data_IF_437470201781
#
_entry.id   IF_437470201781
#
_cell.length_a   1.000
_cell.length_b   1.000
_cell.length_c   1.000
_cell.angle_alpha   90.00
_cell.angle_beta   90.00
_cell.angle_gamma   90.00
#
_symmetry.space_group_name_H-M   'P 1'
#
loop_
_entity.id
_entity.type
_entity.pdbx_description
1 polymer ?
#
# COMPACT_ATOMS: atom_id res chain seq x y z
N UNK A 1 6.33 13.00 -39.73
CA UNK A 1 6.92 13.07 -39.12
C UNK A 1 6.42 13.14 -37.34
N UNK A 2 5.60 12.93 -36.79
CA UNK A 2 4.81 13.30 -35.89
C UNK A 2 3.61 12.26 -34.95
N UNK A 3 4.54 11.49 -33.97
CA UNK A 3 3.80 10.42 -33.29
C UNK A 3 3.17 11.43 -32.29
N UNK A 4 1.66 11.39 -32.24
CA UNK A 4 0.59 11.17 -31.62
C UNK A 4 0.79 10.70 -30.47
N UNK A 5 1.33 11.37 -29.09
CA UNK A 5 1.05 10.33 -27.79
C UNK A 5 -0.32 10.42 -27.61
N UNK A 6 -1.04 9.22 -27.36
CA UNK A 6 -2.21 9.07 -26.31
C UNK A 6 -2.41 9.29 -25.28
N UNK A 7 -3.02 10.31 -25.02
CA UNK A 7 -3.33 11.38 -23.44
C UNK A 7 -3.99 10.40 -22.35
N UNK A 8 -3.51 10.26 -21.77
CA UNK A 8 -4.07 9.21 -20.59
C UNK A 8 -5.69 8.86 -20.52
N UNK A 9 -6.21 7.46 -20.55
CA UNK A 9 -7.08 6.84 -20.13
C UNK A 9 -8.30 8.63 -19.55
N UNK A 10 -9.08 8.39 -20.32
CA UNK A 10 -10.40 8.65 -19.34
C UNK A 10 -11.30 7.69 -18.55
N UNK A 11 -10.63 8.08 -17.04
CA UNK A 11 -11.38 6.88 -16.13
C UNK A 11 -12.80 7.54 -16.10
N UNK A 12 -13.88 6.42 -16.32
CA UNK A 12 -15.04 7.12 -16.48
C UNK A 12 -15.59 7.83 -14.78
N UNK A 13 -16.00 8.47 -14.45
CA UNK A 13 -16.24 9.29 -13.24
C UNK A 13 -16.91 8.24 -12.24
N UNK A 14 -17.88 7.43 -12.60
CA UNK A 14 -19.02 6.84 -11.91
C UNK A 14 -18.84 5.65 -11.42
N UNK A 15 -17.26 5.40 -11.54
CA UNK A 15 -17.13 3.81 -10.35
C UNK A 15 -16.65 4.24 -9.49
N UNK A 16 -17.19 3.86 -8.68
CA UNK A 16 -16.95 3.47 -6.99
C UNK A 16 -15.98 2.98 -7.49
N UNK A 17 -14.54 3.41 -7.32
CA UNK A 17 -13.51 3.02 -7.14
C UNK A 17 -12.86 2.48 -5.37
N UNK A 18 -12.58 1.19 -4.97
CA UNK A 18 -12.86 0.80 -3.86
C UNK A 18 -11.22 1.44 -3.18
N UNK A 19 -11.07 1.89 -2.05
CA UNK A 19 -9.73 3.12 -1.56
C UNK A 19 -8.96 1.81 -1.07
N UNK A 20 -7.72 2.43 -1.33
CA UNK A 20 -6.53 1.67 -0.51
C UNK A 20 -6.61 2.08 0.77
N UNK A 21 -6.61 0.94 1.82
CA UNK A 21 -6.77 0.66 3.03
C UNK A 21 -5.89 1.76 3.80
N UNK A 22 -4.53 1.94 2.84
CA UNK A 22 -3.06 2.60 3.82
C UNK A 22 -3.20 4.08 3.40
N UNK A 23 -3.24 3.79 1.65
CA UNK A 23 -2.83 5.32 1.44
C UNK A 23 -4.32 6.33 0.93
N UNK A 24 -5.41 5.68 0.94
CA UNK A 24 -6.93 6.50 0.86
C UNK A 24 -7.13 6.87 -1.03
N UNK A 25 -5.89 6.51 -1.95
CA UNK A 25 -6.61 6.72 -3.14
C UNK A 25 -7.17 5.50 -3.63
N UNK A 26 -8.07 5.75 -4.81
CA UNK A 26 -8.56 4.96 -5.28
C UNK A 26 -7.55 3.91 -6.04
N UNK A 27 -7.84 2.51 -6.19
CA UNK A 27 -7.49 1.47 -6.96
C UNK A 27 -8.26 1.05 -8.34
N UNK A 28 -8.04 1.87 -9.18
CA UNK A 28 -8.36 1.32 -10.29
C UNK A 28 -8.26 -0.11 -10.86
N UNK A 29 -8.97 -0.96 -11.71
CA UNK A 29 -8.52 -2.06 -12.13
C UNK A 29 -7.45 -2.63 -12.22
N UNK A 30 -6.59 -2.08 -13.56
CA UNK A 30 -5.48 -1.08 -14.04
C UNK A 30 -4.62 -1.27 -13.19
N UNK A 31 -4.59 -1.05 -11.56
CA UNK A 31 -3.77 -1.02 -11.01
C UNK A 31 -3.01 -2.21 -10.16
N UNK A 32 -2.24 -2.76 -9.96
CA UNK A 32 -1.62 -3.74 -8.99
C UNK A 32 -1.99 -3.57 -7.52
N UNK A 33 -3.27 -4.74 -7.47
CA UNK A 33 -3.58 -4.53 -6.16
C UNK A 33 -3.42 -6.15 -5.16
N UNK A 34 -3.46 -6.03 -4.09
CA UNK A 34 -2.83 -6.94 -3.10
C UNK A 34 -4.20 -7.47 -1.76
N UNK A 35 -4.50 -8.12 -1.06
CA UNK A 35 -5.25 -8.32 -0.03
C UNK A 35 -4.35 -8.56 1.27
N UNK A 36 -4.04 -7.32 2.11
CA UNK A 36 -3.38 -7.71 3.20
C UNK A 36 -3.77 -7.82 4.34
N UNK A 37 -2.95 -8.77 5.08
CA UNK A 37 -3.85 -9.17 6.04
C UNK A 37 -2.99 -8.83 7.66
N UNK A 38 -3.62 -7.53 8.27
CA UNK A 38 -3.37 -6.99 9.62
C UNK A 38 -2.96 -7.60 10.44
N UNK A 39 -3.25 -9.06 10.75
CA UNK A 39 -2.49 -10.02 11.77
C UNK A 39 -2.14 -11.15 10.91
N UNK A 40 -0.93 -11.26 10.63
CA UNK A 40 -0.29 -12.39 10.13
C UNK A 40 -0.38 -13.88 10.53
N UNK A 41 -1.20 -14.64 9.24
CA UNK A 41 -1.48 -15.77 9.85
C UNK A 41 -0.78 -16.55 10.72
N UNK A 42 0.56 -16.70 11.11
CA UNK A 42 1.32 -17.29 11.44
C UNK A 42 1.38 -17.22 13.14
N UNK A 43 0.58 -15.50 13.63
CA UNK A 43 0.40 -14.84 14.44
C UNK A 43 -1.14 -15.40 14.97
N UNK A 44 -1.82 -15.90 14.70
CA UNK A 44 -3.00 -16.08 14.57
C UNK A 44 -4.15 -15.55 13.97
N UNK A 45 -3.48 -14.70 13.35
CA UNK A 45 -4.90 -14.17 12.27
C UNK A 45 -5.79 -14.94 11.18
N UNK A 46 -5.65 -16.40 11.30
CA UNK A 46 -6.21 -16.78 10.27
C UNK A 46 -8.16 -16.23 10.44
N UNK A 47 -8.42 -16.18 9.72
CA UNK A 47 -9.71 -15.71 9.17
C UNK A 47 -9.81 -14.01 10.33
N UNK A 48 -8.76 -13.34 10.59
CA UNK A 48 -8.67 -11.84 10.89
C UNK A 48 -8.99 -11.17 9.87
N UNK A 49 -8.89 -9.74 10.09
CA UNK A 49 -9.21 -8.54 9.42
C UNK A 49 -8.24 -8.29 7.94
N UNK A 50 -9.11 -8.59 6.75
CA UNK A 50 -7.97 -8.19 5.54
C UNK A 50 -8.36 -6.95 5.02
N UNK A 51 -7.43 -6.04 4.64
CA UNK A 51 -7.75 -4.98 3.91
C UNK A 51 -7.00 -4.76 2.17
N UNK A 52 -7.93 -4.06 1.17
CA UNK A 52 -7.62 -4.23 0.02
C UNK A 52 -6.10 -2.83 -0.16
N UNK A 53 -5.47 -2.84 -0.58
CA UNK A 53 -4.45 -2.18 -0.68
C UNK A 53 -3.62 -2.33 -2.09
N UNK A 54 -2.58 -0.96 -2.66
CA UNK A 54 -1.87 -1.38 -4.08
C UNK A 54 -0.60 -2.39 -3.40
N UNK A 55 -0.62 -2.88 -4.49
CA UNK A 55 0.79 -3.92 -4.21
C UNK A 55 1.85 -2.73 -3.76
N UNK A 56 1.86 -2.11 -4.41
CA UNK A 56 3.41 -1.05 -3.54
C UNK A 56 3.43 -0.50 -2.25
N UNK A 57 1.76 -0.39 -1.52
CA UNK A 57 1.63 -0.17 -0.45
C UNK A 57 1.50 -1.38 0.19
N UNK A 58 1.42 -2.46 0.09
CA UNK A 58 1.66 -4.04 0.22
C UNK A 58 3.24 -4.45 0.77
N UNK A 59 3.92 -3.75 -0.17
CA UNK A 59 5.30 -4.17 -0.43
C UNK A 59 6.17 -3.43 0.75
N UNK A 60 5.93 -2.05 0.78
CA UNK A 60 6.36 -0.86 1.93
C UNK A 60 5.67 -1.30 3.24
N UNK A 61 4.78 -1.89 3.17
CA UNK A 61 4.12 -2.17 4.78
C UNK A 61 4.77 -3.70 5.31
N UNK A 62 5.44 -4.79 4.82
CA UNK A 62 6.24 -6.06 4.89
C UNK A 62 7.65 -5.43 4.79
N UNK A 63 7.88 -4.06 4.36
CA UNK A 63 9.41 -2.85 4.36
C UNK A 63 9.57 -2.48 5.66
N UNK A 64 8.52 -2.13 6.07
CA UNK A 64 8.39 -1.13 7.19
C UNK A 64 8.46 -2.15 9.04
N UNK A 65 7.37 -3.14 8.53
CA UNK A 65 6.93 -3.39 9.89
C UNK A 65 7.71 -5.06 10.39
N UNK A 66 7.65 -6.25 11.00
CA UNK A 66 7.67 -7.47 11.11
C UNK A 66 6.80 -7.74 11.58
N UNK A 67 6.71 -9.02 11.38
CA UNK A 67 5.37 -9.72 11.05
C UNK A 67 4.48 -9.70 12.91
N UNK A 68 6.01 -9.82 13.92
CA UNK A 68 5.10 -9.43 15.38
C UNK A 68 5.20 -8.48 15.56
N UNK A 69 5.52 -7.49 15.02
CA UNK A 69 5.23 -5.84 15.34
C UNK A 69 3.85 -4.89 14.66
N UNK A 70 3.34 -6.42 13.30
CA UNK A 70 2.13 -6.38 12.77
C UNK A 70 0.75 -6.48 13.42
N UNK A 71 1.25 -7.58 14.22
CA UNK A 71 0.31 -8.62 15.09
C UNK A 71 0.14 -7.58 16.37
N UNK A 72 1.36 -7.15 17.07
CA UNK A 72 0.86 -6.08 18.30
C UNK A 72 0.92 -5.00 18.33
N UNK A 73 1.24 -4.11 17.12
CA UNK A 73 1.42 -2.87 17.23
C UNK A 73 0.74 -1.80 16.53
N UNK A 74 0.54 -2.56 15.44
CA UNK A 74 0.54 -2.18 13.82
C UNK A 74 -0.59 -2.97 13.20
N UNK A 75 -1.58 -3.52 13.66
CA UNK A 75 -2.75 -4.41 13.62
C UNK A 75 -3.68 -3.61 12.89
N UNK A 76 -4.11 -2.29 12.69
CA UNK A 76 -5.46 -1.28 12.16
C UNK A 76 -4.58 -0.64 11.25
N UNK A 77 -5.58 -0.66 10.16
CA UNK A 77 -5.00 0.61 8.93
C UNK A 77 -4.44 2.29 9.70
N UNK A 78 -5.27 2.57 10.87
CA UNK A 78 -4.93 3.31 11.24
C UNK A 78 -3.73 3.67 12.03
N UNK A 79 -3.29 2.36 12.40
CA UNK A 79 -1.98 2.38 13.41
C UNK A 79 -0.92 2.28 11.92
N UNK A 80 -1.25 1.27 11.19
CA UNK A 80 -0.08 1.51 9.81
C UNK A 80 0.05 2.79 9.50
N UNK A 81 -0.84 3.96 9.11
CA UNK A 81 -0.67 4.77 8.74
C UNK A 81 0.03 6.24 9.96
N UNK A 82 0.00 5.88 11.06
CA UNK A 82 0.73 6.01 12.00
C UNK A 82 2.63 5.71 12.52
N UNK A 83 2.62 4.83 11.42
CA UNK A 83 4.17 4.32 11.04
C UNK A 83 4.89 5.18 10.89
N UNK A 84 6.02 5.43 11.52
CA UNK A 84 6.43 7.05 10.95
C UNK A 84 7.15 6.77 9.75
N UNK A 85 8.12 5.35 9.29
CA UNK A 85 8.55 5.11 7.61
C UNK A 85 6.80 5.06 6.82
N UNK A 86 5.67 4.54 7.35
CA UNK A 86 5.02 4.73 6.36
C UNK A 86 3.76 5.69 6.10
N UNK A 87 3.75 6.78 7.45
CA UNK A 87 3.30 8.46 6.85
C UNK A 87 4.36 8.65 5.82
N UNK A 88 5.37 8.82 5.54
CA UNK A 88 6.70 9.39 4.53
C UNK A 88 6.25 8.76 3.09
N UNK A 89 6.51 7.33 3.46
CA UNK A 89 5.73 6.96 1.93
C UNK A 89 4.55 7.23 1.59
N UNK A 90 3.56 7.44 2.48
CA UNK A 90 1.93 7.70 2.33
C UNK A 90 1.97 9.43 1.69
N UNK A 91 2.70 10.07 1.85
CA UNK A 91 2.79 11.54 1.79
C UNK A 91 3.77 11.50 0.54
N UNK A 92 4.65 10.94 0.23
CA UNK A 92 5.15 10.91 -0.81
C UNK A 92 4.30 10.32 -2.20
N UNK A 93 3.22 9.06 -1.77
CA UNK A 93 2.97 8.14 -2.55
C UNK A 93 1.40 8.62 -3.25
N UNK A 94 0.77 9.54 -2.33
CA UNK A 94 -0.66 10.49 -2.53
C UNK A 94 -0.42 11.45 -3.81
N UNK A 95 0.99 11.81 -4.10
CA UNK A 95 1.53 12.81 -4.95
C UNK A 95 1.82 11.81 -6.63
N UNK A 96 1.42 10.48 -6.75
CA UNK A 96 1.69 9.56 -7.67
C UNK A 96 0.03 9.54 -8.24
N UNK A 97 -0.08 8.90 -9.35
CA UNK A 97 -1.31 8.53 -10.10
C UNK A 97 -1.61 7.21 -9.28
N UNK A 98 -2.80 6.82 -9.28
CA UNK A 98 -3.60 5.91 -8.67
C UNK A 98 -2.83 4.78 -9.09
N UNK A 99 -2.57 4.48 -10.29
CA UNK A 99 -1.99 3.01 -11.49
C UNK A 99 -0.71 2.78 -11.16
N UNK A 100 0.01 3.72 -10.30
CA UNK A 100 1.58 4.09 -9.68
C UNK A 100 2.35 3.09 -9.37
N UNK A 101 3.07 2.07 -10.51
CA UNK A 101 3.81 1.23 -9.34
C UNK A 101 5.10 1.51 -9.16
N UNK A 102 6.49 1.18 -8.44
CA UNK A 102 7.82 0.97 -8.42
C UNK A 102 8.35 0.23 -7.49
N UNK A 103 9.40 -0.38 -7.68
CA UNK A 103 9.90 -1.30 -7.05
C UNK A 103 10.04 -0.31 -5.33
N UNK A 104 9.59 -0.62 -4.28
CA UNK A 104 10.00 -0.87 -3.02
C UNK A 104 11.60 -1.18 -3.18
N UNK A 105 12.68 -0.05 -2.56
CA UNK A 105 13.77 -0.26 -1.85
C UNK A 105 13.31 -0.78 -1.10
N UNK A 106 14.40 -2.53 -1.04
CA UNK A 106 13.86 -3.17 0.43
C UNK A 106 14.84 -2.57 0.86
N UNK A 107 14.53 -2.86 2.70
CA UNK A 107 15.13 -2.30 3.80
C UNK A 107 16.70 -1.86 3.44
N UNK A 108 17.05 -0.51 3.79
CA UNK A 108 18.15 -0.31 3.57
C UNK A 108 19.32 -0.84 5.00
N UNK A 109 20.14 -1.37 4.96
CA UNK A 109 20.89 -2.66 5.90
C UNK A 109 21.36 -1.20 6.63
N UNK A 110 20.56 -0.83 7.79
CA UNK A 110 21.10 0.44 9.02
C UNK A 110 19.65 0.95 9.70
N UNK A 111 18.49 0.72 9.70
CA UNK A 111 17.43 0.74 10.29
C UNK A 111 17.59 -0.55 11.66
N UNK A 112 18.42 -0.62 12.63
CA UNK A 112 18.27 -1.50 13.82
C UNK A 112 16.99 -1.90 13.80
N UNK A 113 16.60 -3.35 13.88
CA UNK A 113 15.42 -3.80 14.26
C UNK A 113 15.61 -3.89 15.60
N UNK A 114 15.19 -3.28 16.03
CA UNK A 114 15.09 -3.19 17.92
C UNK A 114 13.78 -4.21 18.72
#
# INVERSE_FOLDING_TARGET
MTQTIPEGNAIDPDTDLPLCALCERPIPPEAKQSLHHLIPKLRGGKGGPVVLVHQICHNEIHTSASEAELARIWNTPADLRRHPRLEKFIKWVRKRPANFHSKTPGARRGWKRH
#
